data_IF_741127001952
#
_entry.id   IF_741127001952
#
_cell.length_a   1.000
_cell.length_b   1.000
_cell.length_c   1.000
_cell.angle_alpha   90.00
_cell.angle_beta   90.00
_cell.angle_gamma   90.00
#
_symmetry.space_group_name_H-M   'P 1'
#
loop_
_entity.id
_entity.type
_entity.pdbx_description
1 polymer ?
#
# COMPACT_ATOMS: atom_id res chain seq x y z
N UNK A 1 -14.20 3.01 6.47
CA UNK A 1 -12.94 3.86 5.85
C UNK A 1 -13.10 3.31 4.87
N UNK A 2 -12.48 4.61 3.51
CA UNK A 2 -12.61 4.44 1.84
C UNK A 2 -11.67 4.14 1.66
N UNK A 3 -11.45 3.11 0.63
CA UNK A 3 -10.28 2.54 0.10
C UNK A 3 -10.46 3.09 -0.82
N UNK A 4 -9.32 3.31 -1.88
CA UNK A 4 -9.11 4.46 -2.84
C UNK A 4 -8.19 2.48 -3.94
N UNK A 5 -9.11 2.33 -5.01
CA UNK A 5 -9.01 1.45 -6.14
C UNK A 5 -8.79 2.19 -7.36
N UNK A 6 -7.49 1.81 -7.92
CA UNK A 6 -7.21 2.18 -9.74
C UNK A 6 -6.93 0.73 -9.95
N UNK A 7 -7.55 0.26 -10.82
CA UNK A 7 -7.66 -1.23 -11.74
C UNK A 7 -6.79 -2.48 -10.29
N UNK A 8 -5.90 -3.11 -10.57
CA UNK A 8 -5.53 -4.16 -9.62
C UNK A 8 -4.59 -3.55 -8.44
N UNK A 9 -4.51 -2.33 -8.30
CA UNK A 9 -3.95 -1.73 -6.94
C UNK A 9 -5.45 -1.11 -6.19
N UNK A 10 -4.98 -1.62 -4.94
CA UNK A 10 -5.92 -0.86 -3.62
C UNK A 10 -4.71 -0.25 -2.74
N UNK A 11 -5.01 0.79 -2.73
CA UNK A 11 -4.80 2.30 -1.58
C UNK A 11 -5.12 2.08 -0.19
N UNK A 12 -4.79 2.31 1.18
CA UNK A 12 -5.35 1.96 1.84
C UNK A 12 -4.94 3.05 2.89
N UNK A 13 -5.96 3.93 3.51
CA UNK A 13 -5.50 5.21 4.32
C UNK A 13 -5.11 4.56 5.61
N UNK A 14 -4.36 4.92 6.00
CA UNK A 14 -3.84 4.30 7.16
C UNK A 14 -4.36 5.65 8.39
N UNK A 15 -5.07 4.70 9.47
CA UNK A 15 -6.07 5.51 10.45
C UNK A 15 -4.69 6.25 11.14
N UNK A 16 -5.23 7.01 11.71
CA UNK A 16 -4.20 7.81 13.13
C UNK A 16 -3.86 6.84 13.87
N UNK A 17 -4.42 5.71 14.53
CA UNK A 17 -4.33 5.27 15.36
C UNK A 17 -3.60 3.99 15.07
N UNK A 18 -2.80 3.79 13.84
CA UNK A 18 -1.90 3.10 13.36
C UNK A 18 -1.00 4.12 12.75
N UNK A 19 -0.72 5.17 12.66
CA UNK A 19 0.29 5.93 11.84
C UNK A 19 1.87 5.92 12.31
N UNK A 20 1.95 5.80 13.89
CA UNK A 20 2.98 5.36 14.41
C UNK A 20 3.82 4.04 14.52
N UNK A 21 2.91 2.97 13.99
CA UNK A 21 3.37 1.84 13.46
C UNK A 21 3.61 1.65 12.29
N UNK A 22 3.13 2.26 11.24
CA UNK A 22 3.32 2.73 9.74
C UNK A 22 4.83 3.58 9.91
N UNK A 23 5.12 4.65 10.36
CA UNK A 23 6.32 5.62 10.61
C UNK A 23 7.30 4.41 11.36
N UNK A 24 6.88 3.43 12.17
CA UNK A 24 8.26 2.83 12.62
C UNK A 24 8.88 1.56 11.57
N UNK A 25 7.79 1.15 10.97
CA UNK A 25 8.11 0.27 9.65
C UNK A 25 8.64 0.92 8.56
N UNK A 26 7.71 2.49 8.30
CA UNK A 26 8.70 2.63 7.14
C UNK A 26 10.21 3.16 7.47
N UNK A 27 10.55 3.78 8.34
CA UNK A 27 11.66 4.15 9.06
C UNK A 27 12.65 3.46 9.42
N UNK A 28 12.68 2.26 9.71
CA UNK A 28 13.17 1.07 10.44
C UNK A 28 13.34 -0.01 9.10
N UNK A 29 12.03 -0.19 8.57
CA UNK A 29 12.32 -1.76 7.36
C UNK A 29 11.96 -1.30 6.36
N UNK A 30 11.07 -0.47 5.82
CA UNK A 30 11.19 0.05 4.40
C UNK A 30 12.00 0.08 3.72
N UNK A 31 12.23 -0.29 2.16
CA UNK A 31 13.46 0.11 1.35
C UNK A 31 12.94 1.27 0.66
N UNK A 32 13.55 2.11 0.15
CA UNK A 32 13.34 3.24 -0.67
C UNK A 32 13.32 2.48 -2.10
N UNK A 33 12.24 3.01 -2.78
CA UNK A 33 11.79 2.61 -4.07
C UNK A 33 13.20 3.69 -4.89
N UNK A 34 13.35 2.37 -5.98
CA UNK A 34 14.19 3.46 -6.72
C UNK A 34 13.42 4.68 -8.08
N UNK A 35 12.17 4.40 -8.32
CA UNK A 35 10.91 5.07 -8.59
C UNK A 35 10.13 5.12 -7.99
N UNK A 36 9.93 6.36 -6.71
CA UNK A 36 9.08 6.10 -6.00
C UNK A 36 7.43 6.57 -6.61
N UNK A 37 7.73 7.61 -7.87
CA UNK A 37 6.45 7.72 -8.79
C UNK A 37 5.62 6.46 -9.01
N UNK A 38 6.88 5.54 -9.53
CA UNK A 38 5.95 4.13 -9.86
C UNK A 38 5.69 3.37 -9.13
N UNK A 39 4.07 3.14 -8.87
CA UNK A 39 3.55 1.97 -7.26
C UNK A 39 3.22 0.59 -8.14
N UNK A 40 3.39 0.65 -8.91
CA UNK A 40 2.93 -0.73 -9.58
C UNK A 40 3.52 -0.78 -11.06
N UNK A 41 3.65 -1.25 -12.04
CA UNK A 41 4.13 -2.25 -13.32
C UNK A 41 3.25 -3.29 -13.23
N UNK A 42 1.89 -2.96 -14.27
CA UNK A 42 0.56 -3.96 -14.52
C UNK A 42 1.73 -5.01 -15.36
N UNK A 43 1.93 -6.06 -14.74
CA UNK A 43 2.14 -7.42 -15.12
C UNK A 43 1.93 -7.73 -16.67
N UNK A 44 0.84 -7.81 -16.80
CA UNK A 44 0.14 -7.75 -17.85
C UNK A 44 0.05 -7.29 -18.90
N UNK A 45 -0.05 -5.44 -19.09
CA UNK A 45 -0.07 -4.86 -20.30
C UNK A 45 1.42 -4.23 -20.55
N UNK A 46 1.97 -3.89 -19.21
CA UNK A 46 3.46 -3.45 -19.65
C UNK A 46 3.03 -1.79 -18.75
N UNK A 47 1.88 -1.28 -18.88
CA UNK A 47 1.85 0.26 -18.28
C UNK A 47 1.79 0.08 -16.72
N UNK A 48 2.31 1.52 -16.53
CA UNK A 48 2.61 2.24 -15.35
C UNK A 48 2.12 2.79 -13.97
N UNK A 49 1.70 2.49 -12.60
CA UNK A 49 1.06 3.58 -12.10
C UNK A 49 1.74 4.73 -11.67
N UNK A 50 1.63 6.02 -12.23
CA UNK A 50 2.42 7.12 -11.91
C UNK A 50 1.85 7.98 -10.93
N UNK A 51 2.24 8.24 -10.15
CA UNK A 51 2.15 9.39 -9.11
C UNK A 51 2.61 10.86 -9.82
N UNK A 52 1.73 11.48 -10.68
CA UNK A 52 1.92 12.47 -11.02
C UNK A 52 1.49 13.83 -9.70
N UNK A 53 2.55 14.92 -9.71
CA UNK A 53 2.31 15.98 -9.51
C UNK A 53 1.86 15.62 -7.43
N UNK A 54 2.05 16.80 -6.71
CA UNK A 54 2.24 16.91 -5.17
C UNK A 54 3.99 16.07 -4.75
N UNK A 55 3.81 16.06 -3.49
CA UNK A 55 4.78 15.08 -3.24
C UNK A 55 4.94 14.29 -2.39
N UNK A 56 5.17 12.78 -3.48
CA UNK A 56 4.88 11.32 -2.67
C UNK A 56 6.04 10.87 -2.36
N UNK A 57 6.78 10.30 -0.94
CA UNK A 57 7.50 9.24 -1.08
C UNK A 57 6.90 7.38 -1.04
N UNK A 58 7.54 7.00 -1.42
CA UNK A 58 7.15 5.79 -1.48
C UNK A 58 7.95 4.34 -1.11
N UNK A 59 7.85 3.62 -0.22
CA UNK A 59 9.07 2.58 0.22
C UNK A 59 8.31 1.24 -0.38
N UNK A 60 9.04 0.32 0.02
CA UNK A 60 9.09 -1.04 -0.56
C UNK A 60 8.88 -1.81 1.28
N UNK A 61 8.17 -2.63 1.79
CA UNK A 61 8.31 -3.49 2.66
C UNK A 61 7.89 -5.24 1.62
N UNK A 62 9.20 -5.17 1.57
CA UNK A 62 8.77 -6.51 0.65
C UNK A 62 9.47 -8.14 1.92
N UNK A 63 10.09 -7.65 2.83
CA UNK A 63 10.05 -8.66 3.64
C UNK A 63 8.88 -9.55 4.66
N UNK A 64 8.42 -10.31 4.59
CA UNK A 64 7.17 -10.95 5.22
C UNK A 64 7.65 -10.70 7.11
N UNK A 65 8.75 -10.95 7.33
CA UNK A 65 9.24 -10.89 8.57
C UNK A 65 9.67 -9.42 9.01
N UNK A 66 9.42 -8.65 7.75
CA UNK A 66 9.70 -7.08 9.10
C UNK A 66 9.15 -6.86 9.69
N UNK A 67 9.96 -6.44 10.81
CA UNK A 67 9.95 -5.87 12.03
C UNK A 67 10.64 -4.89 12.61
N UNK A 68 10.24 -3.85 13.04
CA UNK A 68 10.18 -2.61 13.48
C UNK A 68 10.17 -2.83 14.88
N UNK A 69 11.11 -1.70 15.68
CA UNK A 69 10.72 -1.27 17.06
C UNK A 69 10.22 -0.52 17.34
N UNK A 70 9.05 -0.62 17.75
CA UNK A 70 8.30 0.34 18.72
C UNK A 70 8.40 1.42 19.13
N UNK A 71 8.52 3.00 19.10
CA UNK A 71 9.43 4.03 19.34
C UNK A 71 8.73 4.44 20.41
N UNK A 72 7.14 4.06 21.12
CA UNK A 72 6.12 4.43 21.79
C UNK A 72 5.82 3.00 22.52
N UNK A 73 6.13 2.03 22.39
CA UNK A 73 5.69 1.07 23.76
C UNK A 73 6.87 0.34 23.69
N UNK A 74 7.20 -0.55 24.52
CA UNK A 74 7.86 -1.63 24.91
C UNK A 74 7.09 -3.07 24.16
N UNK A 75 7.90 -2.92 22.53
CA UNK A 75 6.92 -4.22 21.33
C UNK A 75 8.07 -3.83 19.89
N UNK A 76 7.42 -4.44 19.20
CA UNK A 76 7.67 -4.69 18.30
C UNK A 76 6.71 -4.89 17.08
N UNK A 77 6.29 -4.38 16.00
CA UNK A 77 5.52 -4.14 15.28
C UNK A 77 6.12 -5.10 13.97
N UNK A 78 5.35 -6.15 13.21
CA UNK A 78 5.90 -6.58 12.35
C UNK A 78 4.50 -6.31 11.09
N UNK A 79 4.89 -6.50 9.47
CA UNK A 79 4.68 -6.63 8.58
C UNK A 79 2.91 -6.86 8.81
N UNK A 80 3.05 -8.28 9.20
CA UNK A 80 2.10 -9.03 9.24
C UNK A 80 1.20 -8.25 10.35
N UNK A 81 1.35 -8.11 11.71
CA UNK A 81 0.47 -7.17 12.82
C UNK A 81 0.10 -6.33 12.06
N UNK A 82 0.79 -5.53 11.78
CA UNK A 82 0.40 -3.91 10.97
C UNK A 82 -0.59 -4.29 10.01
N UNK A 83 -0.76 -4.78 9.24
CA UNK A 83 -1.25 -5.34 8.03
C UNK A 83 -3.14 -5.84 8.53
N UNK A 84 -3.06 -7.17 9.25
CA UNK A 84 -3.75 -7.35 10.09
C UNK A 84 -5.01 -6.33 10.60
N UNK A 85 -3.93 -5.59 11.38
CA UNK A 85 -4.68 -3.97 12.62
C UNK A 85 -5.14 -3.17 11.44
N UNK A 86 -4.76 -3.36 9.63
CA UNK A 86 -5.48 -2.65 8.66
C UNK A 86 -6.71 -2.92 8.30
N UNK A 87 -7.08 -4.46 8.50
CA UNK A 87 -8.02 -5.58 8.21
C UNK A 87 -7.59 -6.30 6.96
N UNK A 88 -6.73 -6.44 6.70
CA UNK A 88 -5.98 -6.77 5.28
C UNK A 88 -5.14 -8.04 5.59
N UNK A 89 -5.62 -8.86 5.10
CA UNK A 89 -5.19 -10.56 5.14
C UNK A 89 -3.69 -10.70 4.54
N UNK A 90 -3.91 -11.90 4.69
CA UNK A 90 -2.16 -12.07 4.04
C UNK A 90 -1.78 -11.94 2.64
N UNK A 91 -0.85 -11.02 2.06
CA UNK A 91 -0.37 -10.43 1.22
C UNK A 91 0.83 -11.03 0.61
N UNK A 92 1.05 -11.63 -0.34
CA UNK A 92 1.69 -13.02 -0.97
C UNK A 92 3.11 -11.81 -1.62
N UNK A 93 2.94 -10.38 -1.94
CA UNK A 93 3.72 -9.59 -3.10
C UNK A 93 3.93 -8.21 -2.12
N UNK A 94 5.06 -7.75 -2.50
CA UNK A 94 5.69 -6.32 -1.80
C UNK A 94 4.22 -5.38 -1.72
N UNK A 95 4.60 -5.00 -0.06
CA UNK A 95 3.56 -3.85 0.21
C UNK A 95 4.15 -2.74 -0.08
N UNK A 96 3.79 -1.70 -0.33
CA UNK A 96 4.56 -0.23 -0.51
C UNK A 96 3.77 0.41 0.12
N UNK A 97 4.35 1.55 1.03
CA UNK A 97 3.92 2.05 2.17
C UNK A 97 4.57 3.81 1.41
N UNK A 98 3.22 4.44 1.11
CA UNK A 98 3.07 6.02 0.70
C UNK A 98 3.12 6.74 1.40
N UNK A 99 3.65 7.58 1.52
CA UNK A 99 4.01 9.00 2.19
C UNK A 99 3.67 10.02 1.55
N UNK A 100 2.11 10.95 1.21
CA UNK A 100 1.80 11.91 0.42
C UNK A 100 1.18 12.74 1.58
N UNK A 101 2.49 13.80 0.93
CA UNK A 101 3.04 14.98 1.88
C UNK A 101 2.02 15.89 0.99
N UNK A 102 2.20 16.43 0.04
CA UNK A 102 1.45 17.02 -1.16
C UNK A 102 0.40 15.78 -1.82
N UNK A 103 -1.26 16.51 -1.89
CA UNK A 103 -2.46 15.81 -2.53
C UNK A 103 -1.48 15.85 -3.93
N UNK A 104 -1.22 14.25 -4.65
CA UNK A 104 -0.77 13.95 -5.51
C UNK A 104 -2.00 13.03 -6.43
N UNK A 105 -1.94 13.16 -7.74
CA UNK A 105 -2.73 12.37 -8.55
C UNK A 105 -2.33 11.12 -8.72
N UNK A 106 -2.67 10.07 -9.18
CA UNK A 106 -2.76 8.81 -9.57
C UNK A 106 -2.98 8.58 -11.23
N UNK A 107 -2.78 8.28 -11.79
CA UNK A 107 -2.54 8.20 -13.18
C UNK A 107 -2.16 6.55 -13.91
N UNK A 108 -3.17 6.43 -14.79
CA UNK A 108 -3.01 4.71 -15.48
C UNK A 108 -3.45 5.30 -17.09
N UNK A 109 -3.00 4.58 -17.53
CA UNK A 109 -3.39 5.26 -19.30
C UNK A 109 -4.82 4.76 -19.47
N UNK A 110 -4.91 3.48 -18.40
CA UNK A 110 -6.62 2.59 -19.18
C UNK A 110 -7.52 3.19 -17.98
N UNK A 111 -7.38 3.94 -17.39
CA UNK A 111 -8.03 4.49 -16.02
C UNK A 111 -8.05 6.01 -15.85
N UNK A 112 -9.42 6.31 -14.85
CA UNK A 112 -9.36 7.96 -14.74
C UNK A 112 -8.57 8.12 -13.82
N UNK A 113 -7.58 9.38 -13.61
CA UNK A 113 -6.69 9.85 -13.04
C UNK A 113 -7.68 10.19 -11.74
N UNK A 114 -6.84 9.46 -10.30
CA UNK A 114 -7.34 9.38 -9.16
C UNK A 114 -6.85 10.31 -7.92
N UNK A 115 -7.61 11.44 -7.57
CA UNK A 115 -6.53 12.48 -6.18
C UNK A 115 -6.58 11.85 -5.27
N UNK A 116 -5.53 11.35 -4.93
CA UNK A 116 -5.42 11.25 -3.53
C UNK A 116 -4.77 12.34 -2.55
N UNK A 117 -5.59 12.62 -1.42
CA UNK A 117 -5.00 13.92 -0.58
C UNK A 117 -3.86 13.54 0.45
N UNK A 118 -3.55 14.40 0.97
CA UNK A 118 -2.10 14.12 1.32
C UNK A 118 -2.66 12.96 3.00
N UNK A 119 -1.27 12.24 3.18
CA UNK A 119 -1.63 11.60 4.26
C UNK A 119 -0.71 10.22 4.11
N UNK A 120 -0.91 9.42 5.06
CA UNK A 120 0.03 7.93 5.04
C UNK A 120 -0.75 6.57 4.12
N UNK A 121 -0.67 5.95 3.47
CA UNK A 121 -1.17 4.64 2.78
C UNK A 121 -0.42 3.50 2.81
N UNK A 122 -1.41 2.84 2.38
CA UNK A 122 -0.55 1.62 2.50
C UNK A 122 -1.23 1.06 0.90
N UNK A 123 -0.66 0.36 0.06
CA UNK A 123 -0.65 0.11 -1.00
C UNK A 123 0.15 -1.37 -1.19
N UNK A 124 -0.64 -2.47 -2.15
CA UNK A 124 -0.73 -3.43 -2.66
C UNK A 124 -1.13 -3.73 -3.78
N UNK A 125 -0.92 -4.76 -4.86
CA UNK A 125 -1.40 -5.26 -5.64
C UNK A 125 -2.14 -6.11 -5.47
N UNK A 126 -3.68 -6.23 -5.45
CA UNK A 126 -4.25 -7.24 -5.48
C UNK A 126 -4.60 -8.21 -6.23
N UNK A 127 -4.12 -9.44 -6.10
CA UNK A 127 -3.80 -10.43 -7.35
C UNK A 127 -5.34 -10.39 -8.18
N UNK A 128 -5.63 -10.32 -9.19
CA UNK A 128 -6.84 -10.76 -10.26
C UNK A 128 -7.61 -11.65 -9.74
N UNK A 129 -8.96 -11.39 -9.23
CA UNK A 129 -9.87 -12.68 -8.86
C UNK A 129 -9.96 -13.41 -9.86
N UNK A 130 -9.10 -14.79 -9.34
CA UNK A 130 -9.16 -16.00 -10.03
C UNK A 130 -10.62 -16.38 -9.83
N UNK A 131 -11.54 -16.14 -10.67
CA UNK A 131 -12.88 -16.43 -10.68
C UNK A 131 -13.33 -18.33 -10.64
N UNK A 132 -11.98 -18.77 -10.23
CA UNK A 132 -12.33 -20.64 -10.06
C UNK A 132 -12.42 -20.80 -8.39
N UNK A 133 -12.26 -19.89 -7.78
CA UNK A 133 -12.95 -19.90 -6.60
C UNK A 133 -13.93 -19.20 -6.08
N UNK A 134 -14.62 -20.34 -6.32
CA UNK A 134 -16.24 -20.58 -6.26
C UNK A 134 -16.36 -20.74 -4.76
N UNK A 135 -16.46 -19.43 -4.02
CA UNK A 135 -17.22 -19.31 -2.65
C UNK A 135 -18.29 -19.81 -2.79
N UNK A 136 -19.24 -20.24 -2.49
CA UNK A 136 -20.84 -21.11 -2.54
C UNK A 136 -21.24 -19.69 -1.88
N UNK A 137 -22.08 -18.94 -2.09
CA UNK A 137 -23.12 -18.22 -2.17
C UNK A 137 -24.15 -18.50 -1.76
N UNK A 138 -24.40 -19.75 -0.41
CA UNK A 138 -25.79 -20.07 0.30
C UNK A 138 -26.79 -18.83 0.18
N UNK A 139 -27.85 -18.64 -0.87
CA UNK A 139 -28.69 -18.26 -0.32
C UNK A 139 -29.51 -17.92 0.97
#
# INVERSE_FOLDING_TARGET
MKAYRHGEMVLIPVPKKLEEQWQDLYEQVAQKMNNPRVIAEGEITGHKHELAGGRVDAMTLDDDNATARSTNTTGYVSRRSFLRSLGIGTVAGPVILLKVTKAATLRHPEHNALGIPAGNYVTYAQREYDETMARRVVD
#
